data_IF_367346161530
#
_entry.id   IF_367346161530
#
_cell.length_a   1.000
_cell.length_b   1.000
_cell.length_c   1.000
_cell.angle_alpha   90.00
_cell.angle_beta   90.00
_cell.angle_gamma   90.00
#
_symmetry.space_group_name_H-M   'P 1'
#
loop_
_entity.id
_entity.type
_entity.pdbx_description
1 polymer ?
#
# COMPACT_ATOMS: atom_id res chain seq x y z
N UNK A 1 -3.45 3.14 -0.38
CA UNK A 1 -3.95 2.25 -1.50
C UNK A 1 -2.72 0.67 -1.32
N UNK A 2 -3.19 -0.26 -1.02
CA UNK A 2 -2.48 -2.01 -0.91
C UNK A 2 -1.95 -2.17 -2.40
N UNK A 3 -1.11 -2.99 -2.03
CA UNK A 3 -0.89 -3.57 -3.61
C UNK A 3 -0.46 -5.16 -3.05
N UNK A 4 -1.30 -6.02 -3.61
CA UNK A 4 -0.28 -7.80 -3.37
C UNK A 4 1.31 -7.66 -4.17
N UNK A 5 1.75 -7.91 -3.59
CA UNK A 5 3.41 -8.18 -3.24
C UNK A 5 3.43 -9.49 -4.62
N UNK A 6 2.80 -10.34 -5.18
CA UNK A 6 3.09 -11.34 -6.02
C UNK A 6 2.51 -11.19 -7.07
N UNK A 7 1.30 -10.27 -7.46
CA UNK A 7 0.93 -10.16 -8.91
C UNK A 7 1.01 -8.61 -8.96
N UNK A 8 1.15 -7.97 -8.29
CA UNK A 8 1.09 -6.36 -8.33
C UNK A 8 -0.24 -6.28 -8.75
N UNK A 9 -1.10 -6.58 -8.13
CA UNK A 9 -2.23 -6.25 -8.46
C UNK A 9 -2.76 -5.06 -7.00
N UNK A 10 -4.02 -4.76 -7.40
CA UNK A 10 -4.23 -3.54 -6.32
C UNK A 10 -4.92 -4.36 -5.55
N UNK A 11 -5.14 -4.27 -4.26
CA UNK A 11 -5.55 -5.22 -3.16
C UNK A 11 -6.87 -4.57 -2.12
N UNK A 12 -6.95 -2.94 -2.04
CA UNK A 12 -7.06 -2.18 -1.77
C UNK A 12 -6.80 -0.78 -1.92
N UNK A 13 -7.96 0.22 -1.93
CA UNK A 13 -8.03 1.36 -2.01
C UNK A 13 -8.56 2.73 -0.96
N UNK A 14 -8.39 3.55 -1.12
CA UNK A 14 -9.26 4.84 0.08
C UNK A 14 -8.51 5.97 -0.70
N UNK A 15 -9.63 6.80 -0.60
CA UNK A 15 -9.30 8.01 -0.63
C UNK A 15 -9.64 8.54 0.81
N UNK A 16 -8.63 9.88 1.61
CA UNK A 16 -9.08 10.65 2.52
C UNK A 16 -8.63 11.65 2.50
N UNK A 17 -8.86 12.96 3.18
CA UNK A 17 -8.68 14.03 3.22
C UNK A 17 -6.91 13.97 3.38
N UNK A 18 -6.33 15.20 3.05
CA UNK A 18 -4.74 14.89 3.26
C UNK A 18 -4.75 15.85 5.10
N UNK A 19 -4.47 15.03 5.69
CA UNK A 19 -4.17 15.71 7.52
C UNK A 19 -2.95 14.59 7.61
N UNK A 20 -2.51 14.86 9.16
CA UNK A 20 -0.82 14.81 9.79
C UNK A 20 -0.83 12.88 9.59
N UNK A 21 -2.46 12.86 9.83
CA UNK A 21 -2.59 11.04 10.40
C UNK A 21 -3.26 10.46 9.34
N UNK A 22 -3.84 10.89 7.97
CA UNK A 22 -4.62 10.15 7.62
C UNK A 22 -4.24 9.04 6.78
N UNK A 23 -2.23 8.91 5.99
CA UNK A 23 -1.78 8.15 5.61
C UNK A 23 -1.99 6.58 6.49
N UNK A 24 -1.65 7.08 7.67
CA UNK A 24 -1.35 5.64 8.79
C UNK A 24 -2.68 5.37 9.21
N UNK A 25 -3.73 6.09 9.21
CA UNK A 25 -5.27 5.67 9.72
C UNK A 25 -5.80 5.15 7.93
N UNK A 26 -5.67 5.43 7.35
CA UNK A 26 -6.33 4.90 5.99
C UNK A 26 -5.30 3.54 6.22
N UNK A 27 -4.11 2.69 6.16
CA UNK A 27 -3.41 2.10 5.58
C UNK A 27 -3.79 1.10 6.99
N UNK A 28 -3.78 1.60 7.88
CA UNK A 28 -4.67 0.46 9.57
C UNK A 28 -6.24 -0.06 8.95
N UNK A 29 -6.77 0.91 8.60
CA UNK A 29 -8.08 0.52 7.66
C UNK A 29 -8.08 -0.61 6.65
N UNK A 30 -7.15 -0.48 5.48
CA UNK A 30 -7.10 -1.32 4.54
C UNK A 30 -6.70 -2.15 4.97
N UNK A 31 -5.93 -2.60 5.91
CA UNK A 31 -5.29 -3.86 6.48
C UNK A 31 -6.43 -4.51 7.05
N UNK A 32 -7.00 -3.61 7.91
CA UNK A 32 -8.15 -4.32 8.65
C UNK A 32 -9.89 -5.06 7.76
N UNK A 33 -9.55 -3.99 6.30
CA UNK A 33 -10.37 -4.55 5.36
C UNK A 33 -10.31 -5.57 4.55
N UNK A 34 -9.27 -6.04 4.37
CA UNK A 34 -8.26 -7.22 3.66
C UNK A 34 -8.86 -8.18 4.67
N UNK A 35 -8.72 -8.29 6.17
CA UNK A 35 -9.36 -9.53 7.33
C UNK A 35 -8.77 -10.82 6.66
N UNK A 36 -9.07 -11.60 7.91
CA UNK A 36 -8.80 -12.94 7.47
C UNK A 36 -7.66 -13.00 9.28
N UNK A 37 -7.45 -14.68 9.32
CA UNK A 37 -6.58 -15.07 10.43
C UNK A 37 -5.17 -15.14 10.39
N UNK A 38 -4.81 -15.41 9.16
CA UNK A 38 -3.40 -15.42 8.77
C UNK A 38 -3.09 -14.22 8.46
N UNK A 39 -1.34 -14.41 9.24
CA UNK A 39 -0.08 -13.48 9.46
C UNK A 39 0.16 -13.38 7.90
N UNK A 40 -0.23 -11.47 7.61
CA UNK A 40 0.61 -11.23 6.37
C UNK A 40 1.12 -10.61 6.77
N UNK A 41 1.94 -9.80 5.50
CA UNK A 41 3.42 -8.82 5.96
C UNK A 41 2.99 -7.06 5.42
N UNK A 42 3.15 -6.11 6.04
CA UNK A 42 2.94 -4.81 5.33
C UNK A 42 4.27 -4.25 4.58
N UNK A 43 4.02 -4.22 3.58
CA UNK A 43 5.25 -3.42 2.52
C UNK A 43 4.72 -1.71 3.23
N UNK A 44 5.55 -0.55 3.57
CA UNK A 44 5.56 0.66 3.16
C UNK A 44 7.06 1.11 3.02
N UNK A 45 6.91 2.47 2.64
CA UNK A 45 8.34 3.27 2.49
C UNK A 45 8.71 3.75 4.37
N UNK A 46 9.76 4.42 4.11
CA UNK A 46 10.28 5.36 5.05
C UNK A 46 9.78 5.98 5.95
N UNK A 47 8.54 7.16 5.26
CA UNK A 47 7.49 7.95 6.05
C UNK A 47 6.50 7.30 7.31
N UNK A 48 6.59 6.29 7.17
CA UNK A 48 5.80 4.85 8.53
C UNK A 48 6.37 4.24 9.05
N UNK A 49 7.93 4.54 9.08
CA UNK A 49 8.66 4.15 9.67
C UNK A 49 8.32 5.01 11.49
N UNK A 50 7.18 4.64 12.26
CA UNK A 50 6.82 5.37 13.46
C UNK A 50 6.35 4.26 13.91
N UNK A 51 6.69 4.40 15.43
CA UNK A 51 6.71 3.67 16.59
C UNK A 51 5.13 3.01 16.90
N UNK A 52 4.34 4.47 16.52
CA UNK A 52 2.53 4.35 16.90
C UNK A 52 2.48 2.98 16.17
N UNK A 53 2.04 3.16 14.35
CA UNK A 53 1.97 2.42 13.36
C UNK A 53 2.67 0.94 13.54
N UNK A 54 3.74 0.95 13.99
CA UNK A 54 4.57 0.03 13.54
C UNK A 54 4.03 -1.11 14.81
N UNK A 55 3.51 -0.24 16.00
CA UNK A 55 2.76 -1.31 17.02
C UNK A 55 1.66 -1.94 16.61
N UNK A 56 1.00 -0.79 15.91
CA UNK A 56 -0.45 -1.32 15.41
C UNK A 56 -0.49 -2.20 14.60
N UNK A 57 0.38 -2.44 13.57
CA UNK A 57 0.08 -3.77 12.48
C UNK A 57 0.74 -5.04 13.93
N UNK A 58 1.28 -4.88 14.52
CA UNK A 58 1.97 -5.67 15.41
C UNK A 58 0.65 -6.62 16.10
N UNK A 59 -0.03 -5.78 16.78
CA UNK A 59 -1.27 -5.98 17.21
C UNK A 59 -2.14 -6.38 16.39
N UNK A 60 -2.46 -5.89 15.18
CA UNK A 60 -3.54 -6.56 14.65
C UNK A 60 -2.75 -7.86 13.31
N UNK A 61 -1.54 -8.84 14.35
CA UNK A 61 -0.80 -10.05 13.72
C UNK A 61 0.24 -9.44 12.29
N UNK A 62 0.35 -8.35 12.10
CA UNK A 62 0.88 -8.05 10.64
C UNK A 62 2.17 -7.49 10.93
N UNK A 63 3.13 -8.00 9.84
CA UNK A 63 4.65 -8.20 9.93
C UNK A 63 5.09 -7.09 9.29
N UNK A 64 5.69 -5.81 9.98
CA UNK A 64 5.78 -4.42 9.48
C UNK A 64 6.99 -4.66 8.31
N UNK A 65 7.05 -4.60 7.12
CA UNK A 65 7.98 -4.78 6.38
C UNK A 65 8.10 -3.34 5.95
N UNK A 66 8.53 -2.22 6.89
CA UNK A 66 8.43 -1.12 6.61
C UNK A 66 10.13 -0.47 6.91
N UNK A 67 10.11 0.38 5.47
CA UNK A 67 11.79 0.80 5.31
C UNK A 67 12.34 1.64 6.68
N UNK A 68 13.23 1.01 7.27
CA UNK A 68 14.16 1.46 7.98
C UNK A 68 14.96 2.81 7.84
N UNK A 69 14.67 3.42 8.99
CA UNK A 69 15.01 5.15 9.28
C UNK A 69 16.19 4.73 10.01
N UNK A 70 17.44 5.73 9.67
CA UNK A 70 18.84 5.22 10.37
C UNK A 70 19.04 5.61 11.70
N UNK A 71 18.15 6.93 12.70
CA UNK A 71 18.10 6.65 13.54
C UNK A 71 16.80 6.90 14.17
N UNK A 72 16.51 6.14 15.41
CA UNK A 72 14.85 6.16 15.83
C UNK A 72 14.25 5.43 14.97
N UNK A 73 14.36 4.55 14.60
CA UNK A 73 13.66 3.32 14.24
C UNK A 73 13.02 2.67 15.01
N UNK A 74 11.78 2.20 14.44
CA UNK A 74 10.77 1.63 15.21
C UNK A 74 10.77 0.11 14.68
N UNK A 75 11.50 -0.06 13.59
CA UNK A 75 12.03 -1.31 12.75
C UNK A 75 13.22 -1.79 13.30
N UNK A 76 12.98 -3.02 13.92
CA UNK A 76 13.83 -3.68 14.66
C UNK A 76 14.76 -4.71 14.42
N UNK A 77 15.40 -5.75 14.40
CA UNK A 77 16.30 -7.05 14.17
C UNK A 77 15.29 -8.30 14.01
N UNK A 78 14.39 -8.15 14.59
CA UNK A 78 12.99 -9.34 14.46
C UNK A 78 12.78 -9.11 12.70
N UNK A 79 12.23 -8.18 12.80
CA UNK A 79 11.58 -7.71 11.24
C UNK A 79 12.86 -8.16 10.42
N UNK A 80 14.29 -7.34 10.23
CA UNK A 80 14.91 -7.38 9.37
C UNK A 80 15.92 -8.56 8.92
N UNK A 81 15.77 -9.50 9.77
CA UNK A 81 16.71 -10.57 9.89
C UNK A 81 16.02 -11.44 8.51
N UNK A 82 14.76 -11.69 8.16
CA UNK A 82 14.31 -12.20 7.37
C UNK A 82 14.58 -11.91 5.76
N UNK A 83 14.99 -12.79 4.59
CA UNK A 83 14.56 -12.60 3.76
C UNK A 83 13.73 -11.80 2.79
N UNK A 84 12.30 -12.42 3.32
CA UNK A 84 11.16 -11.76 2.86
C UNK A 84 10.78 -10.08 3.11
N UNK A 85 11.61 -9.74 4.36
CA UNK A 85 11.76 -7.75 4.46
C UNK A 85 12.64 -7.39 3.16
N UNK A 86 13.59 -7.81 3.14
CA UNK A 86 14.69 -7.67 1.94
C UNK A 86 14.12 -7.60 0.95
N UNK A 87 13.12 -9.04 0.15
CA UNK A 87 12.23 -8.92 -0.76
C UNK A 87 11.08 -8.22 -1.31
N UNK A 88 10.01 -8.14 0.15
CA UNK A 88 9.31 -6.66 0.16
C UNK A 88 9.56 -5.72 -0.35
N UNK A 89 10.59 -5.18 0.49
CA UNK A 89 10.92 -3.77 0.26
C UNK A 89 11.63 -3.69 -1.12
N UNK A 90 12.06 -4.07 -2.13
CA UNK A 90 12.55 -4.50 -3.65
C UNK A 90 11.11 -4.54 -4.19
N UNK A 91 10.20 -4.86 -3.42
CA UNK A 91 8.63 -5.55 -4.31
C UNK A 91 8.00 -4.06 -4.32
N UNK A 92 7.83 -3.55 -3.12
CA UNK A 92 7.16 -2.43 -2.58
C UNK A 92 7.47 -1.09 -3.56
N UNK A 93 8.58 -1.43 -4.72
CA UNK A 93 8.66 -0.11 -5.53
C UNK A 93 7.58 0.05 -6.92
N UNK A 94 6.95 -1.35 -6.68
CA UNK A 94 6.49 -1.53 -7.80
C UNK A 94 4.89 -0.87 -7.79
N UNK A 95 4.77 -0.42 -6.42
CA UNK A 95 3.27 0.66 -5.98
C UNK A 95 3.93 1.91 -6.95
N UNK A 96 4.75 2.76 -7.29
CA UNK A 96 5.33 3.83 -8.03
C UNK A 96 5.02 3.38 -9.25
N UNK A 97 5.29 2.61 -9.99
CA UNK A 97 4.75 2.03 -11.50
C UNK A 97 3.08 2.47 -11.39
N UNK A 98 2.53 1.74 -10.51
CA UNK A 98 0.94 1.35 -10.45
C UNK A 98 0.09 3.00 -10.27
N UNK A 99 0.99 3.44 -9.74
CA UNK A 99 0.81 5.32 -9.73
C UNK A 99 0.98 5.92 -10.82
N UNK A 100 2.30 5.53 -11.23
CA UNK A 100 2.39 5.93 -12.62
C UNK A 100 1.91 6.09 -13.72
N UNK A 101 1.06 4.86 -13.85
CA UNK A 101 0.06 4.11 -14.41
C UNK A 101 -1.42 4.73 -14.36
N UNK A 102 -1.66 5.27 -13.44
CA UNK A 102 -3.10 5.79 -13.03
C UNK A 102 -3.11 7.32 -13.53
N UNK A 103 -2.06 7.83 -13.02
CA UNK A 103 -1.31 9.25 -13.88
C UNK A 103 -1.22 9.33 -15.21
N UNK A 104 -0.64 8.47 -16.14
CA UNK A 104 -0.87 8.89 -17.60
C UNK A 104 -1.37 7.93 -17.81
N UNK A 105 -2.11 7.10 -18.10
CA UNK A 105 -2.96 6.27 -18.63
C UNK A 105 -4.25 6.39 -17.67
N UNK A 106 -4.55 6.17 -16.45
CA UNK A 106 -5.69 6.04 -15.79
C UNK A 106 -6.51 7.69 -15.33
N UNK A 107 -5.65 8.41 -16.12
CA UNK A 107 -6.20 10.46 -15.95
C UNK A 107 -6.37 10.64 -14.85
N UNK A 108 -5.74 10.19 -13.76
CA UNK A 108 -5.63 10.54 -12.20
C UNK A 108 -4.50 11.52 -12.24
N UNK A 109 -3.76 12.39 -13.50
CA UNK A 109 -2.38 13.61 -13.03
C UNK A 109 -2.89 14.74 -12.38
N UNK A 110 -4.41 15.00 -12.47
CA UNK A 110 -4.77 15.83 -11.99
C UNK A 110 -6.22 15.42 -11.23
N UNK A 111 -6.34 15.74 -10.28
CA UNK A 111 -8.15 15.61 -9.60
C UNK A 111 -9.13 16.25 -10.26
N UNK A 112 -10.21 15.91 -10.92
CA UNK A 112 -10.93 16.55 -12.07
C UNK A 112 -12.43 16.44 -10.80
N UNK A 113 -12.59 16.22 -10.05
CA UNK A 113 -13.98 16.11 -8.76
C UNK A 113 -13.42 16.63 -7.94
N UNK A 114 -15.04 17.10 -7.20
CA UNK A 114 -14.92 17.77 -6.51
C UNK A 114 -15.70 17.02 -4.76
N UNK A 115 -15.11 16.69 -4.01
CA UNK A 115 -15.63 15.87 -2.90
C UNK A 115 -14.96 14.33 -2.43
N UNK A 116 -15.15 13.88 -1.53
CA UNK A 116 -14.20 12.21 -1.56
C UNK A 116 -14.89 11.13 -2.25
N UNK A 117 -16.20 11.72 -2.58
CA UNK A 117 -17.17 10.89 -3.10
C UNK A 117 -16.54 10.33 -4.60
N UNK A 118 -16.93 10.98 -5.11
CA UNK A 118 -16.67 11.71 -7.02
C UNK A 118 -15.12 10.91 -6.81
N UNK A 119 -14.41 11.52 -6.13
CA UNK A 119 -12.67 11.38 -6.39
C UNK A 119 -12.33 9.81 -5.89
N UNK A 120 -13.11 9.30 -4.99
CA UNK A 120 -12.91 8.08 -4.49
C UNK A 120 -13.55 6.89 -5.78
N UNK A 121 -14.59 7.37 -6.08
CA UNK A 121 -15.24 6.66 -7.73
C UNK A 121 -13.82 6.93 -8.77
N UNK A 122 -14.00 7.83 -9.07
CA UNK A 122 -12.35 7.79 -9.86
C UNK A 122 -11.24 7.15 -9.80
N UNK A 123 -11.04 7.05 -8.47
CA UNK A 123 -9.78 6.03 -8.23
C UNK A 123 -10.02 4.80 -8.57
N UNK A 124 -11.08 4.61 -7.05
CA UNK A 124 -11.91 3.08 -7.81
C UNK A 124 -12.33 2.25 -8.74
N UNK A 125 -12.18 3.38 -9.97
CA UNK A 125 -12.66 2.91 -11.37
C UNK A 125 -10.76 2.87 -12.18
N UNK A 126 -10.15 4.17 -11.84
CA UNK A 126 -8.91 3.68 -12.15
C UNK A 126 -8.18 2.25 -11.73
N UNK A 127 -8.16 1.98 -10.46
CA UNK A 127 -7.70 0.70 -9.88
C UNK A 127 -8.43 -0.06 -10.29
N UNK A 128 -9.56 -0.22 -10.54
CA UNK A 128 -9.88 -1.20 -10.87
C UNK A 128 -9.47 -1.53 -12.32
N UNK A 129 -9.70 -0.74 -13.61
CA UNK A 129 -9.22 -0.87 -15.07
C UNK A 129 -7.53 -1.22 -14.70
N UNK A 130 -6.62 -0.28 -14.07
CA UNK A 130 -5.15 -1.29 -14.04
C UNK A 130 -5.37 -2.91 -13.57
N UNK A 131 -6.32 -3.09 -12.70
CA UNK A 131 -5.77 -4.62 -12.45
C UNK A 131 -6.42 -5.54 -13.59
N UNK A 132 -7.32 -4.95 -14.42
CA UNK A 132 -7.73 -5.75 -15.57
C UNK A 132 -6.65 -5.88 -16.63
N UNK A 133 -5.66 -4.58 -16.56
CA UNK A 133 -5.36 -4.75 -17.66
C UNK A 133 -3.89 -5.48 -16.96
N UNK A 134 -3.69 -5.51 -15.62
CA UNK A 134 -2.52 -6.52 -15.23
C UNK A 134 -2.95 -8.04 -15.51
N UNK A 135 -3.77 -8.13 -15.36
CA UNK A 135 -4.37 -9.46 -15.12
C UNK A 135 -4.40 -10.00 -16.33
N UNK A 136 -4.73 -9.57 -17.81
CA UNK A 136 -4.64 -9.44 -18.92
C UNK A 136 -3.44 -9.69 -19.47
N UNK A 137 -2.48 -9.39 -18.98
CA UNK A 137 -0.90 -9.31 -19.32
C UNK A 137 -0.20 -10.65 -18.86
N UNK A 138 -0.78 -10.64 -17.16
CA UNK A 138 -0.33 -12.27 -16.48
C UNK A 138 -0.65 -13.59 -17.16
N UNK A 139 -2.00 -13.16 -17.45
CA UNK A 139 -2.96 -14.75 -18.33
C UNK A 139 -1.80 -15.02 -19.45
N UNK A 140 -1.03 -14.05 -20.11
CA UNK A 140 -0.14 -14.31 -21.45
C UNK A 140 1.00 -14.58 -20.86
N UNK A 141 1.89 -14.96 -19.70
CA UNK A 141 2.87 -14.93 -19.24
C UNK A 141 2.88 -16.07 -18.88
#
# INVERSE_FOLDING_TARGET
MLMDNRHGLIAGEQVTTADGTAEVDAATQLVDDLGGNQRITLGADKGYDRHGFVQDLRDRNVTPHVARKRKGSAIDARTTRHRGYAMSIHVRRRIESIFGWMKTVGGMRKTRFRGLERVGLHFSLAATAYNLVRMARLAVA
#
